data_IF_106120909711
#
_entry.id   IF_106120909711
#
_cell.length_a   1.000
_cell.length_b   1.000
_cell.length_c   1.000
_cell.angle_alpha   90.00
_cell.angle_beta   90.00
_cell.angle_gamma   90.00
#
_symmetry.space_group_name_H-M   'P 1'
#
loop_
_entity.id
_entity.type
_entity.pdbx_description
1 polymer ?
#
# COMPACT_ATOMS: atom_id res chain seq x y z
N UNK A 1 19.37 -23.21 -2.91
CA UNK A 1 18.18 -24.15 -3.35
C UNK A 1 17.04 -23.64 -3.72
N UNK A 2 15.92 -23.77 -4.28
CA UNK A 2 15.02 -22.92 -4.24
C UNK A 2 13.96 -23.13 -2.83
N UNK A 3 14.01 -24.42 -2.35
CA UNK A 3 12.87 -24.77 -1.51
C UNK A 3 13.44 -23.71 0.19
N UNK A 4 14.84 -23.90 0.19
CA UNK A 4 14.98 -23.10 1.15
C UNK A 4 15.04 -20.98 1.03
N UNK A 5 15.06 -20.65 -0.28
CA UNK A 5 14.56 -19.44 -0.82
C UNK A 5 13.41 -19.33 -0.90
N UNK A 6 12.28 -20.64 -0.87
CA UNK A 6 10.87 -19.96 -0.73
C UNK A 6 10.55 -20.21 0.83
N UNK A 7 11.48 -21.07 1.57
CA UNK A 7 10.92 -21.00 3.07
C UNK A 7 10.98 -19.73 3.30
N UNK A 8 12.41 -18.96 3.22
CA UNK A 8 12.73 -17.73 3.47
C UNK A 8 11.79 -16.69 3.53
N UNK A 9 10.85 -16.52 2.10
CA UNK A 9 10.41 -15.34 1.47
C UNK A 9 9.20 -15.48 2.28
N UNK A 10 8.61 -16.95 2.47
CA UNK A 10 7.06 -17.22 3.60
C UNK A 10 7.50 -16.62 4.75
N UNK A 11 8.64 -17.36 5.71
CA UNK A 11 8.95 -16.37 6.87
C UNK A 11 8.75 -15.03 6.68
N UNK A 12 9.74 -14.00 5.81
CA UNK A 12 9.34 -12.32 5.57
C UNK A 12 7.73 -12.32 4.90
N UNK A 13 7.31 -12.85 4.61
CA UNK A 13 5.84 -12.54 4.48
C UNK A 13 5.28 -12.35 5.80
N UNK A 14 5.28 -13.62 6.50
CA UNK A 14 4.69 -13.99 7.76
C UNK A 14 5.22 -12.26 9.09
N UNK A 15 6.04 -12.05 8.98
CA UNK A 15 7.03 -11.09 9.83
C UNK A 15 6.28 -9.81 9.11
N UNK A 16 5.71 -9.53 8.07
CA UNK A 16 5.55 -8.22 7.28
C UNK A 16 3.95 -8.27 8.02
N UNK A 17 3.33 -9.48 7.85
CA UNK A 17 1.88 -9.06 8.43
C UNK A 17 1.98 -9.21 9.63
N UNK A 18 2.65 -9.55 10.90
CA UNK A 18 2.66 -9.71 12.04
C UNK A 18 3.08 -7.71 12.26
N UNK A 19 3.93 -7.48 11.39
CA UNK A 19 4.24 -5.95 12.05
C UNK A 19 3.19 -4.77 11.49
N UNK A 20 2.90 -5.14 10.31
CA UNK A 20 1.59 -4.29 9.91
C UNK A 20 0.22 -4.48 10.96
N UNK A 21 0.06 -5.85 11.14
CA UNK A 21 -1.15 -5.80 12.47
C UNK A 21 -0.93 -5.42 13.78
N UNK A 22 0.18 -5.52 13.95
CA UNK A 22 0.93 -4.74 15.30
C UNK A 22 0.91 -3.10 15.59
N UNK A 23 1.82 -2.48 14.67
CA UNK A 23 2.10 -1.38 14.63
C UNK A 23 1.25 -0.65 14.47
N UNK A 24 0.47 -0.60 13.18
CA UNK A 24 -0.47 0.49 12.99
C UNK A 24 -1.54 0.53 14.15
N UNK A 25 -1.98 -0.01 14.59
CA UNK A 25 -3.20 -0.31 15.86
C UNK A 25 -2.35 0.37 16.88
N UNK A 26 -1.13 0.08 17.61
CA UNK A 26 0.27 0.51 18.33
C UNK A 26 0.27 1.96 17.93
N UNK A 27 0.31 2.56 16.70
CA UNK A 27 0.51 4.04 16.29
C UNK A 27 -1.05 4.45 16.99
N UNK A 28 -2.02 4.00 16.70
CA UNK A 28 -2.86 5.05 16.65
C UNK A 28 -3.28 4.82 17.82
N UNK A 29 -3.25 4.01 18.90
CA UNK A 29 -3.37 4.15 20.28
C UNK A 29 -2.44 4.89 21.20
N UNK A 30 -1.36 5.00 20.55
CA UNK A 30 -0.26 5.68 21.17
C UNK A 30 -0.97 7.21 21.27
N UNK A 31 -1.37 7.65 22.50
CA UNK A 31 -1.54 8.92 22.36
C UNK A 31 -3.07 9.28 22.16
N UNK A 32 -3.41 10.77 22.36
CA UNK A 32 -4.62 11.48 22.15
C UNK A 32 -5.54 11.02 21.25
N UNK A 33 -6.88 10.07 21.32
CA UNK A 33 -7.72 9.45 20.63
C UNK A 33 -7.71 10.56 19.33
N UNK A 34 -7.96 11.97 19.67
CA UNK A 34 -8.02 12.62 18.92
C UNK A 34 -7.47 13.20 17.33
N UNK A 35 -6.34 12.61 17.78
CA UNK A 35 -4.59 12.70 16.76
C UNK A 35 -4.44 11.55 16.18
N UNK A 36 -5.03 10.34 16.67
CA UNK A 36 -4.61 8.99 15.88
C UNK A 36 -4.48 8.42 14.48
N UNK A 37 -5.76 9.00 13.92
CA UNK A 37 -5.36 9.28 12.28
C UNK A 37 -3.87 10.24 11.80
N UNK A 38 -4.16 11.22 12.28
CA UNK A 38 -2.88 12.46 11.96
C UNK A 38 -1.51 11.66 11.86
N UNK A 39 -0.93 10.89 13.66
CA UNK A 39 -0.06 10.03 14.13
C UNK A 39 -0.08 9.03 12.85
N UNK A 40 -0.89 8.43 12.81
CA UNK A 40 -0.66 6.97 11.70
C UNK A 40 -0.11 7.55 10.16
N UNK A 41 -1.21 8.63 9.90
CA UNK A 41 -0.76 9.23 9.06
C UNK A 41 1.34 9.85 8.40
N UNK A 42 1.21 10.38 9.62
CA UNK A 42 2.79 10.68 9.49
C UNK A 42 3.80 9.77 9.63
N UNK A 43 3.30 8.76 10.28
CA UNK A 43 4.35 7.45 11.23
C UNK A 43 4.46 7.03 9.39
N UNK A 44 3.58 6.27 9.06
CA UNK A 44 3.58 6.11 7.09
C UNK A 44 3.81 7.06 5.86
N UNK A 45 4.17 8.54 6.87
CA UNK A 45 4.62 9.25 5.65
C UNK A 45 6.37 8.93 5.29
N UNK A 46 6.85 8.22 6.43
CA UNK A 46 8.19 7.41 6.57
C UNK A 46 8.14 6.49 5.68
N UNK A 47 7.54 5.71 5.73
CA UNK A 47 7.28 4.61 5.08
C UNK A 47 7.01 5.04 3.63
N UNK A 48 6.17 5.95 3.20
CA UNK A 48 6.46 6.70 1.58
C UNK A 48 7.32 6.93 1.17
N UNK A 49 8.39 7.58 2.18
CA UNK A 49 9.74 8.16 1.89
C UNK A 49 10.48 6.96 1.71
N UNK A 50 10.60 5.88 2.32
CA UNK A 50 10.81 4.89 2.25
C UNK A 50 10.94 4.04 0.91
N UNK A 51 10.08 3.86 -0.05
CA UNK A 51 9.21 2.96 -0.51
C UNK A 51 9.35 4.34 -1.91
N UNK A 52 9.77 5.50 -1.74
CA UNK A 52 10.08 6.03 -2.96
C UNK A 52 11.88 6.14 -3.37
N UNK A 53 12.35 6.73 -1.91
CA UNK A 53 13.27 6.81 -2.26
C UNK A 53 14.35 5.65 -2.08
N UNK A 54 14.02 4.47 -1.54
CA UNK A 54 14.85 2.97 -1.85
C UNK A 54 15.04 2.31 -3.03
N UNK A 55 13.88 2.41 -3.99
CA UNK A 55 14.24 1.74 -5.86
C UNK A 55 14.88 2.43 -5.90
N UNK A 56 15.40 4.07 -5.91
CA UNK A 56 16.34 4.72 -6.71
C UNK A 56 17.37 5.05 -6.22
N UNK A 57 18.06 4.71 -4.73
CA UNK A 57 19.08 4.45 -4.39
C UNK A 57 19.54 2.89 -4.65
N UNK A 58 18.46 1.69 -4.19
CA UNK A 58 18.97 0.76 -4.64
C UNK A 58 19.22 0.27 -6.46
N UNK A 59 18.27 0.90 -7.17
CA UNK A 59 18.86 1.56 -8.58
C UNK A 59 20.63 1.65 -9.04
N UNK A 60 20.76 2.42 -8.17
CA UNK A 60 22.09 2.65 -8.41
C UNK A 60 23.50 2.23 -7.62
N UNK A 61 22.92 1.30 -6.27
CA UNK A 61 24.02 0.61 -5.44
C UNK A 61 24.09 -1.13 -6.36
N UNK A 62 22.44 -1.11 -5.93
CA UNK A 62 22.24 -3.02 -6.35
C UNK A 62 21.91 -3.33 -7.91
N UNK A 63 21.57 -2.60 -8.64
CA UNK A 63 21.46 -3.29 -10.14
C UNK A 63 23.02 -3.40 -10.57
N UNK A 64 23.49 -4.43 -10.69
CA UNK A 64 24.19 -4.49 -11.98
C UNK A 64 23.67 -5.18 -13.18
N UNK A 65 24.44 -4.74 -14.25
CA UNK A 65 24.35 -5.52 -15.11
C UNK A 65 24.26 -6.85 -15.39
N UNK A 66 23.04 -7.21 -15.56
CA UNK A 66 23.33 -9.17 -15.67
C UNK A 66 23.69 -9.64 -16.92
N UNK A 67 24.19 -10.77 -16.75
CA UNK A 67 24.42 -11.03 -18.58
C UNK A 67 22.81 -11.09 -19.26
N UNK A 68 22.60 -10.89 -20.21
CA UNK A 68 21.17 -11.04 -20.63
C UNK A 68 20.93 -12.54 -21.08
N UNK A 69 19.40 -13.19 -21.09
CA UNK A 69 19.52 -14.24 -21.38
C UNK A 69 19.48 -15.15 -22.66
N UNK A 70 19.49 -14.23 -23.30
CA UNK A 70 19.72 -15.20 -24.27
C UNK A 70 21.78 -15.68 -24.63
N UNK A 71 22.23 -14.57 -24.15
CA UNK A 71 23.74 -15.04 -23.91
C UNK A 71 23.90 -16.34 -22.87
N UNK A 72 23.04 -15.98 -21.66
CA UNK A 72 22.80 -17.45 -20.66
C UNK A 72 22.55 -18.86 -21.19
N UNK A 73 21.65 -18.72 -22.07
CA UNK A 73 21.22 -19.52 -23.19
C UNK A 73 22.11 -20.62 -23.94
N UNK A 74 22.98 -19.78 -24.36
CA UNK A 74 24.38 -20.18 -25.22
C UNK A 74 25.52 -20.77 -24.70
N UNK A 75 25.24 -20.25 -23.50
CA UNK A 75 26.33 -20.71 -22.30
C UNK A 75 26.93 -22.11 -22.54
N UNK A 76 27.95 -22.69 -22.25
CA UNK A 76 28.35 -24.49 -21.60
C UNK A 76 27.27 -24.01 -20.09
N UNK A 77 27.15 -25.30 -19.96
CA UNK A 77 26.32 -25.56 -18.14
C UNK A 77 27.65 -24.85 -17.22
N UNK A 78 28.70 -25.12 -17.46
CA UNK A 78 29.67 -24.42 -16.51
C UNK A 78 29.77 -23.14 -16.32
N UNK A 79 29.79 -22.23 -17.34
CA UNK A 79 30.09 -21.16 -17.48
C UNK A 79 28.69 -20.67 -17.14
N UNK A 80 27.08 -21.13 -17.56
CA UNK A 80 26.24 -20.69 -16.98
C UNK A 80 26.12 -20.75 -15.99
N UNK A 81 26.28 -21.30 -14.97
CA UNK A 81 26.39 -21.64 -13.75
C UNK A 81 27.34 -20.87 -12.63
N UNK A 82 28.28 -20.13 -13.32
CA UNK A 82 29.36 -19.46 -12.42
C UNK A 82 28.77 -18.04 -12.78
N UNK A 83 28.44 -17.57 -13.91
CA UNK A 83 27.46 -16.44 -14.30
C UNK A 83 26.26 -16.29 -13.65
N UNK A 84 25.70 -17.26 -13.23
CA UNK A 84 24.78 -17.16 -12.37
C UNK A 84 24.76 -16.93 -10.74
N UNK A 85 26.14 -17.36 -10.56
CA UNK A 85 26.59 -17.67 -9.15
C UNK A 85 27.03 -16.55 -8.85
N UNK A 86 27.49 -15.08 -9.77
CA UNK A 86 28.44 -14.09 -9.59
C UNK A 86 26.79 -13.22 -9.61
N UNK A 87 25.85 -13.42 -10.17
CA UNK A 87 24.89 -12.68 -10.06
C UNK A 87 24.19 -12.76 -8.77
N UNK A 88 23.76 -13.82 -8.36
CA UNK A 88 23.70 -13.56 -6.64
C UNK A 88 24.88 -13.87 -5.50
N UNK A 89 25.93 -13.76 -6.24
CA UNK A 89 26.55 -12.73 -4.95
C UNK A 89 26.64 -11.39 -5.15
N UNK A 90 26.71 -10.78 -6.10
CA UNK A 90 26.25 -9.17 -5.95
C UNK A 90 25.19 -8.75 -5.03
N UNK A 91 24.24 -9.44 -5.03
CA UNK A 91 22.95 -8.82 -3.97
C UNK A 91 23.01 -9.94 -2.51
N UNK A 92 24.74 -10.09 -2.24
CA UNK A 92 24.85 -11.03 -0.93
C UNK A 92 24.97 -9.88 0.33
N UNK A 93 26.25 -8.85 -0.42
CA UNK A 93 26.19 -8.17 0.55
C UNK A 93 25.06 -6.86 1.03
N UNK A 94 24.31 -6.51 -0.19
CA UNK A 94 22.99 -5.31 0.27
C UNK A 94 21.69 -6.04 1.21
N UNK A 95 22.10 -7.52 1.05
CA UNK A 95 20.65 -8.09 1.81
C UNK A 95 21.25 -8.11 3.02
N UNK A 96 22.62 -8.46 3.47
CA UNK A 96 23.45 -9.00 4.60
C UNK A 96 22.80 -7.73 5.40
N UNK A 97 23.82 -6.10 4.78
CA UNK A 97 23.52 -5.33 5.19
C UNK A 97 22.16 -4.93 5.86
N UNK A 98 21.15 -4.85 4.80
CA UNK A 98 19.59 -4.99 5.55
C UNK A 98 19.40 -5.97 7.06
N UNK A 99 19.47 -7.02 6.42
CA UNK A 99 19.23 -7.82 7.70
C UNK A 99 19.80 -7.44 9.33
N UNK A 100 20.89 -7.28 8.71
CA UNK A 100 21.77 -6.55 10.23
C UNK A 100 21.00 -5.32 10.24
N UNK A 101 20.74 -4.43 10.13
CA UNK A 101 19.94 -3.00 10.28
C UNK A 101 18.87 -3.67 10.91
N UNK A 102 17.78 -4.20 10.23
CA UNK A 102 16.40 -4.64 10.46
C UNK A 102 16.75 -5.62 12.36
N UNK A 103 18.09 -6.36 12.59
CA UNK A 103 17.99 -6.77 13.64
C UNK A 103 18.95 -5.66 15.32
N UNK A 104 19.62 -4.35 14.26
CA UNK A 104 19.55 -3.48 15.26
C UNK A 104 18.53 -2.88 15.58
N UNK A 105 17.53 -2.46 14.80
CA UNK A 105 16.41 -2.07 14.99
C UNK A 105 15.45 -2.68 16.24
N UNK A 106 15.01 -4.15 16.21
CA UNK A 106 14.85 -5.08 16.77
C UNK A 106 15.18 -5.23 18.30
N UNK A 107 16.81 -5.11 18.55
CA UNK A 107 17.36 -4.78 19.83
C UNK A 107 17.12 -3.29 20.50
N UNK A 108 16.96 -2.47 19.51
CA UNK A 108 16.39 -1.07 20.35
C UNK A 108 15.23 -1.55 20.20
N UNK A 109 14.21 -1.79 20.34
CA UNK A 109 12.74 -2.19 20.52
C UNK A 109 13.04 -2.92 21.73
N UNK A 110 13.50 -4.12 21.91
CA UNK A 110 13.63 -4.57 23.11
C UNK A 110 14.23 -3.86 24.43
N UNK A 111 14.78 -2.63 24.06
CA UNK A 111 15.27 -2.23 25.50
C UNK A 111 14.32 -0.89 25.53
N UNK A 112 13.48 -0.89 24.62
CA UNK A 112 12.43 0.52 24.88
C UNK A 112 11.25 0.07 25.60
N UNK A 113 10.74 1.00 26.66
CA UNK A 113 9.90 0.31 27.72
C UNK A 113 8.45 0.97 26.68
N UNK A 114 7.84 0.62 25.99
CA UNK A 114 6.40 0.77 25.32
C UNK A 114 5.60 0.72 26.80
N UNK A 115 4.92 1.90 26.57
CA UNK A 115 3.39 2.22 27.57
C UNK A 115 2.38 1.17 27.72
N UNK A 116 2.13 0.57 28.38
CA UNK A 116 1.10 -0.51 28.79
C UNK A 116 -0.37 -0.08 27.91
N UNK A 117 -0.94 0.13 26.71
CA UNK A 117 -1.96 0.47 26.08
C UNK A 117 -2.93 -0.44 27.09
N UNK A 118 -4.03 0.80 27.89
CA UNK A 118 -4.93 -0.01 28.79
C UNK A 118 -5.56 -1.29 27.70
N UNK A 119 -5.91 -2.58 28.00
CA UNK A 119 -6.60 -3.37 27.43
C UNK A 119 -7.58 -3.29 28.42
N UNK A 120 -8.93 -3.08 27.68
CA UNK A 120 -10.57 -3.89 28.66
C UNK A 120 -10.16 -4.97 28.12
N UNK A 121 -10.14 -5.70 29.30
CA UNK A 121 -10.09 -6.94 29.49
C UNK A 121 -11.31 -7.67 28.92
N UNK A 122 -10.84 -8.54 27.74
CA UNK A 122 -11.47 -9.78 26.93
C UNK A 122 -12.06 -10.59 27.35
N UNK A 123 -13.15 -10.25 28.70
CA UNK A 123 -14.08 -11.41 28.75
C UNK A 123 -14.94 -11.49 27.77
N UNK A 124 -14.80 -12.62 26.94
CA UNK A 124 -15.92 -12.99 25.71
C UNK A 124 -15.69 -12.59 24.27
N UNK A 125 -14.61 -12.19 24.07
CA UNK A 125 -14.19 -12.21 22.44
C UNK A 125 -14.25 -13.19 21.58
N UNK A 126 -15.71 -13.58 21.26
CA UNK A 126 -15.94 -14.19 20.33
C UNK A 126 -15.61 -13.14 19.00
N UNK A 127 -14.46 -14.01 17.94
CA UNK A 127 -13.95 -13.62 16.97
C UNK A 127 -14.60 -13.05 15.59
N UNK A 128 -16.30 -13.14 16.01
CA UNK A 128 -17.15 -12.62 15.43
C UNK A 128 -17.65 -11.37 15.87
N UNK A 129 -17.50 -11.23 16.83
CA UNK A 129 -17.84 -9.72 17.53
C UNK A 129 -17.42 -8.69 16.82
N UNK A 130 -16.39 -8.85 16.51
CA UNK A 130 -15.77 -7.45 15.29
C UNK A 130 -16.78 -7.44 14.10
N UNK A 131 -17.27 -8.43 13.63
CA UNK A 131 -18.19 -8.14 12.59
C UNK A 131 -19.42 -7.81 12.56
N UNK A 132 -19.95 -7.41 13.93
CA UNK A 132 -21.04 -6.49 14.56
C UNK A 132 -20.84 -4.82 14.35
N UNK A 133 -19.63 -4.77 14.31
CA UNK A 133 -19.01 -3.01 14.29
C UNK A 133 -19.35 -2.64 12.73
N UNK A 134 -20.69 -1.72 12.34
CA UNK A 134 -20.86 -1.30 11.13
C UNK A 134 -19.93 -0.92 10.26
N UNK A 135 -19.30 0.30 11.17
CA UNK A 135 -17.91 1.03 10.75
C UNK A 135 -16.96 0.53 10.32
N UNK A 136 -16.47 -0.82 11.08
CA UNK A 136 -15.41 -1.69 10.87
C UNK A 136 -15.57 -2.48 9.43
N UNK A 137 -17.06 -3.03 9.28
CA UNK A 137 -17.35 -4.07 7.83
C UNK A 137 -16.88 -3.09 6.83
N UNK A 138 -17.20 -1.59 7.05
CA UNK A 138 -17.33 -0.96 6.01
C UNK A 138 -15.60 -0.73 5.18
N UNK A 139 -14.90 -0.53 6.75
CA UNK A 139 -13.37 0.08 6.73
C UNK A 139 -12.60 -1.20 5.97
N UNK A 140 -13.25 -2.19 6.40
CA UNK A 140 -12.59 -3.57 5.45
C UNK A 140 -12.98 -3.30 3.72
N UNK A 141 -13.92 -3.16 3.65
CA UNK A 141 -14.64 -3.03 2.41
C UNK A 141 -14.03 -1.85 1.55
N UNK A 142 -14.09 -0.67 1.72
CA UNK A 142 -12.84 0.43 1.60
C UNK A 142 -11.56 0.31 1.05
N UNK A 143 -10.87 -0.40 2.25
CA UNK A 143 -9.44 -1.43 2.18
C UNK A 143 -8.95 -2.21 1.21
N UNK A 144 -10.27 -3.07 0.84
CA UNK A 144 -9.87 -4.05 -0.15
C UNK A 144 -9.99 -3.34 -1.72
N UNK A 145 -10.76 -2.68 -1.86
CA UNK A 145 -11.36 -1.70 -2.85
C UNK A 145 -10.18 -0.57 -2.83
N UNK A 146 -9.85 -0.03 -2.10
CA UNK A 146 -8.40 1.40 -1.92
C UNK A 146 -7.21 0.30 -2.20
N UNK A 147 -6.73 -1.08 -1.94
CA UNK A 147 -5.55 -1.55 -1.88
C UNK A 147 -5.88 -2.21 -3.51
N UNK A 148 -6.53 -2.16 -3.80
CA UNK A 148 -7.19 -2.88 -5.49
C UNK A 148 -7.16 -1.61 -6.42
N UNK A 149 -7.22 -0.64 -6.12
CA UNK A 149 -6.85 -0.13 -7.21
C UNK A 149 -5.43 0.96 -6.90
N UNK A 150 -4.55 0.80 -5.59
CA UNK A 150 -3.92 1.22 -5.71
C UNK A 150 -2.68 0.14 -6.96
N UNK A 151 -2.79 -1.33 -6.35
CA UNK A 151 -2.08 -2.15 -6.98
C UNK A 151 -2.36 -1.90 -8.69
N UNK A 152 -3.88 -1.90 -8.85
CA UNK A 152 -3.94 -1.39 -10.42
C UNK A 152 -3.18 -0.24 -11.22
N UNK A 153 -3.19 0.90 -10.26
CA UNK A 153 -2.84 2.09 -10.97
C UNK A 153 -1.53 2.11 -11.02
N UNK A 154 -0.38 1.38 -9.71
CA UNK A 154 0.98 1.44 -9.85
C UNK A 154 1.48 0.34 -10.92
N UNK A 155 0.69 -0.89 -10.83
CA UNK A 155 1.42 -1.92 -11.52
C UNK A 155 1.30 -1.85 -13.06
N UNK A 156 -0.05 -1.10 -13.57
CA UNK A 156 0.15 -0.95 -15.14
C UNK A 156 0.32 0.48 -15.49
N UNK A 157 1.48 1.31 -14.85
CA UNK A 157 1.42 2.89 -15.15
C UNK A 157 2.23 3.00 -16.11
N UNK A 158 2.98 1.94 -16.16
CA UNK A 158 4.28 1.89 -17.59
C UNK A 158 3.38 1.96 -18.55
N UNK A 159 2.75 0.33 -18.54
CA UNK A 159 2.04 0.04 -19.58
C UNK A 159 1.25 1.08 -20.39
N UNK A 160 0.29 1.65 -19.03
CA UNK A 160 -0.42 2.90 -19.59
C UNK A 160 0.03 4.00 -20.25
N UNK A 161 1.30 4.41 -19.39
CA UNK A 161 2.11 5.77 -20.03
C UNK A 161 2.69 5.88 -21.46
N UNK A 162 2.76 4.29 -21.90
CA UNK A 162 3.83 3.65 -23.14
C UNK A 162 2.34 4.32 -24.19
N UNK A 163 1.36 3.24 -23.83
CA UNK A 163 0.15 3.31 -25.00
C UNK A 163 -0.70 4.85 -25.17
N UNK A 164 -0.80 5.13 -23.90
CA UNK A 164 -1.59 6.65 -23.69
C UNK A 164 -0.52 7.91 -23.94
N UNK A 165 0.20 8.05 -24.10
CA UNK A 165 1.12 8.91 -24.51
C UNK A 165 2.23 8.82 -25.61
N UNK A 166 2.39 7.47 -26.18
CA UNK A 166 3.10 6.91 -26.72
C UNK A 166 5.11 7.10 -26.82
N UNK A 167 5.24 6.97 -25.46
CA UNK A 167 6.60 7.49 -24.79
C UNK A 167 7.66 6.02 -24.55
N UNK A 168 8.52 5.84 -25.05
CA UNK A 168 9.55 4.78 -24.45
C UNK A 168 9.00 4.44 -22.74
N UNK A 169 9.36 3.12 -23.12
CA UNK A 169 9.18 2.66 -21.35
C UNK A 169 10.58 2.85 -20.50
N UNK A 170 11.73 3.03 -20.60
CA UNK A 170 12.34 3.90 -20.25
C UNK A 170 12.09 5.41 -19.66
N UNK A 171 11.40 5.57 -20.62
CA UNK A 171 10.25 7.47 -19.99
C UNK A 171 9.75 7.03 -19.10
N UNK A 172 9.25 6.35 -19.56
CA UNK A 172 7.57 6.10 -18.37
C UNK A 172 7.56 5.30 -17.46
N UNK A 173 9.04 4.13 -17.22
CA UNK A 173 9.75 3.94 -16.01
C UNK A 173 10.16 5.06 -15.14
N UNK A 174 10.78 5.98 -15.46
CA UNK A 174 11.22 7.23 -15.19
C UNK A 174 10.20 7.95 -14.19
N UNK A 175 9.25 7.98 -15.00
CA UNK A 175 7.61 8.52 -14.19
C UNK A 175 7.03 7.77 -13.58
N UNK A 176 7.34 6.56 -13.70
CA UNK A 176 6.57 5.73 -12.35
C UNK A 176 7.31 5.79 -10.88
N UNK A 177 8.97 5.96 -11.26
CA UNK A 177 9.70 5.92 -10.14
C UNK A 177 9.59 7.45 -9.50
N UNK A 178 9.80 8.04 -10.15
CA UNK A 178 10.57 10.07 -9.89
C UNK A 178 9.03 9.98 -9.74
N UNK A 179 7.82 9.99 -10.65
CA UNK A 179 6.76 11.20 -10.58
C UNK A 179 5.75 10.76 -9.92
N UNK A 180 5.29 9.32 -10.17
CA UNK A 180 4.39 8.71 -9.33
C UNK A 180 4.97 8.74 -7.49
N UNK A 181 6.08 8.20 -7.80
CA UNK A 181 7.02 7.63 -6.25
C UNK A 181 6.70 9.22 -5.17
N UNK A 182 7.45 9.93 -5.88
CA UNK A 182 7.46 11.30 -5.45
C UNK A 182 6.31 12.13 -5.29
N UNK A 183 5.01 11.79 -6.10
CA UNK A 183 3.23 12.32 -6.13
C UNK A 183 2.73 11.89 -5.01
N UNK A 184 3.18 10.18 -4.35
CA UNK A 184 2.77 9.88 -3.55
C UNK A 184 3.46 10.42 -2.43
N UNK A 185 4.69 10.27 -2.06
CA UNK A 185 4.83 10.54 -1.09
C UNK A 185 4.91 12.19 -0.60
N UNK A 186 4.69 13.15 -1.49
CA UNK A 186 4.49 14.31 -1.39
C UNK A 186 3.21 14.44 -0.59
N UNK A 187 2.43 13.93 -1.57
CA UNK A 187 0.87 13.55 -1.01
C UNK A 187 0.40 12.96 0.34
N UNK A 188 1.47 12.46 1.01
CA UNK A 188 1.34 11.92 2.04
C UNK A 188 1.82 13.02 3.24
N UNK A 189 2.73 13.74 3.57
CA UNK A 189 3.24 14.85 4.19
C UNK A 189 2.55 15.98 3.64
N UNK A 190 2.19 16.81 2.59
CA UNK A 190 1.02 17.57 2.62
C UNK A 190 -0.24 17.02 3.03
N UNK A 191 -1.10 16.00 2.34
CA UNK A 191 -2.13 15.47 3.56
C UNK A 191 -2.21 15.30 4.95
N UNK A 192 -1.12 14.44 5.27
CA UNK A 192 -0.84 14.79 6.81
C UNK A 192 -0.86 16.58 7.68
N UNK A 193 -0.14 17.37 7.20
CA UNK A 193 -0.24 18.78 7.39
C UNK A 193 -1.39 19.17 7.17
N UNK A 194 -2.13 19.00 6.42
CA UNK A 194 -3.63 19.09 6.08
C UNK A 194 -4.47 18.77 7.02
N UNK A 195 -4.22 17.57 7.61
CA UNK A 195 -5.47 17.05 8.92
C UNK A 195 -4.92 18.02 9.82
N UNK A 196 -4.03 18.73 10.26
CA UNK A 196 -3.81 19.67 11.25
C UNK A 196 -4.71 20.80 11.20
N UNK A 197 -5.77 20.91 9.98
CA UNK A 197 -6.81 22.23 9.73
C UNK A 197 -8.07 21.58 9.44
N UNK A 198 -8.20 20.51 8.70
CA UNK A 198 -9.22 19.57 8.25
C UNK A 198 -9.37 18.43 8.82
N UNK A 199 -11.13 18.12 9.29
CA UNK A 199 -10.97 17.01 9.86
C UNK A 199 -10.42 15.79 8.71
N UNK A 200 -9.58 14.28 9.56
CA UNK A 200 -8.92 13.53 8.08
C UNK A 200 -10.30 12.82 7.54
N UNK A 201 -11.65 12.27 8.01
CA UNK A 201 -12.54 12.28 7.06
C UNK A 201 -12.98 12.81 6.24
N UNK A 202 -12.72 14.57 6.31
CA UNK A 202 -13.48 15.24 5.39
C UNK A 202 -12.17 15.56 3.65
N UNK A 203 -10.79 15.34 4.66
CA UNK A 203 -9.57 15.51 3.52
C UNK A 203 -9.88 13.69 2.64
N UNK A 204 -10.04 13.01 3.63
CA UNK A 204 -10.77 11.24 2.84
C UNK A 204 -11.61 11.46 1.79
N UNK A 205 -12.71 11.98 2.08
CA UNK A 205 -14.12 12.45 1.06
C UNK A 205 -13.20 13.02 -0.04
N UNK A 206 -12.77 14.35 0.20
CA UNK A 206 -11.90 14.93 -0.63
C UNK A 206 -11.40 14.15 -1.93
N UNK A 207 -10.26 13.40 -0.94
CA UNK A 207 -9.35 12.86 -2.34
C UNK A 207 -10.05 11.76 -2.79
N UNK A 208 -10.98 11.23 -2.34
CA UNK A 208 -11.33 9.82 -2.80
C UNK A 208 -12.15 10.31 -3.86
N UNK A 209 -13.03 11.26 -4.20
CA UNK A 209 -13.74 12.44 -4.99
C UNK A 209 -13.19 12.98 -6.43
N UNK A 210 -11.50 13.24 -5.40
CA UNK A 210 -10.95 13.47 -6.79
C UNK A 210 -10.00 12.88 -7.41
N UNK A 211 -10.05 11.19 -6.69
CA UNK A 211 -9.58 10.29 -7.40
C UNK A 211 -10.51 9.77 -8.51
N UNK A 212 -11.93 9.41 -7.80
CA UNK A 212 -12.96 8.78 -8.80
C UNK A 212 -13.05 10.07 -10.02
N UNK A 213 -12.83 11.38 -9.87
CA UNK A 213 -13.00 12.23 -10.82
C UNK A 213 -11.72 11.78 -11.98
N UNK A 214 -10.80 12.74 -11.18
CA UNK A 214 -8.97 11.66 -12.49
C UNK A 214 -9.29 10.12 -12.70
N UNK A 215 -10.27 9.46 -11.81
CA UNK A 215 -9.98 8.03 -13.01
C UNK A 215 -10.97 7.92 -14.05
N UNK A 216 -11.65 8.67 -13.90
CA UNK A 216 -12.68 8.84 -15.35
C UNK A 216 -12.25 9.62 -16.58
N UNK A 217 -10.91 10.52 -16.17
CA UNK A 217 -10.26 11.40 -17.06
C UNK A 217 -9.28 10.39 -17.72
N UNK A 218 -8.84 10.02 -17.03
CA UNK A 218 -7.67 8.82 -17.08
C UNK A 218 -8.08 7.97 -18.28
N UNK A 219 -9.32 7.37 -18.49
CA UNK A 219 -9.95 7.19 -19.62
C UNK A 219 -9.88 7.72 -21.18
N UNK A 220 -10.11 8.70 -20.92
CA UNK A 220 -10.16 9.52 -22.11
C UNK A 220 -9.01 10.40 -22.33
N UNK A 221 -7.97 10.52 -21.04
CA UNK A 221 -7.24 11.47 -21.93
C UNK A 221 -6.03 10.60 -22.70
N UNK A 222 -5.29 11.52 -23.51
CA UNK A 222 -4.49 11.34 -24.51
C UNK A 222 -2.98 11.55 -24.03
N UNK A 223 -1.68 11.67 -24.58
CA UNK A 223 -0.56 12.30 -24.41
C UNK A 223 -0.33 12.18 -23.15
N UNK A 224 0.65 13.32 -22.97
CA UNK A 224 1.60 13.50 -21.57
C UNK A 224 0.85 13.85 -20.70
N UNK A 225 -0.42 14.79 -20.99
CA UNK A 225 -1.99 14.87 -19.70
C UNK A 225 -2.66 13.53 -19.11
N UNK A 226 -2.22 12.39 -19.88
CA UNK A 226 -2.78 11.40 -19.07
C UNK A 226 -1.28 10.80 -18.31
N UNK A 227 -0.41 10.80 -18.18
CA UNK A 227 0.59 10.63 -17.18
C UNK A 227 0.30 11.47 -16.16
N UNK A 228 -0.01 12.57 -16.09
CA UNK A 228 -0.20 13.75 -15.75
C UNK A 228 -1.57 13.67 -14.42
N UNK A 229 -2.31 13.04 -15.12
CA UNK A 229 -3.34 12.48 -14.32
C UNK A 229 -3.05 11.34 -13.59
N UNK A 230 -2.82 10.08 -14.15
CA UNK A 230 -2.45 9.35 -13.09
C UNK A 230 -1.20 9.36 -11.88
N UNK A 231 -0.27 10.54 -12.41
CA UNK A 231 0.55 11.40 -11.09
C UNK A 231 0.27 11.52 -10.23
N UNK A 232 -1.12 12.37 -10.90
CA UNK A 232 -2.02 13.05 -9.56
C UNK A 232 -2.74 12.22 -9.03
N UNK A 233 -3.39 11.22 -9.54
CA UNK A 233 -4.57 9.71 -8.76
C UNK A 233 -3.12 9.54 -7.34
N UNK A 234 -2.13 9.30 -8.04
CA UNK A 234 -0.90 8.45 -6.72
C UNK A 234 -0.94 9.86 -5.41
N UNK A 235 -1.01 10.83 -6.17
CA UNK A 235 -1.00 11.74 -4.63
C UNK A 235 -2.07 12.37 -3.75
N UNK A 236 -3.47 11.77 -4.38
CA UNK A 236 -4.17 11.79 -3.66
C UNK A 236 -4.38 10.31 -3.24
N UNK A 237 -3.92 9.14 -3.83
CA UNK A 237 -4.49 8.20 -3.03
C UNK A 237 -3.32 7.87 -1.66
N UNK A 238 -2.34 8.45 -1.18
CA UNK A 238 -1.29 8.75 -0.23
C UNK A 238 -1.80 8.11 0.99
N UNK A 239 -2.93 9.10 1.46
CA UNK A 239 -3.21 9.42 3.11
C UNK A 239 -4.98 8.07 3.02
N UNK A 240 -5.12 7.35 1.98
CA UNK A 240 -6.65 6.87 1.73
C UNK A 240 -6.16 5.92 2.89
N UNK A 241 -5.45 4.83 2.47
CA UNK A 241 -4.64 3.71 3.73
C UNK A 241 -5.06 3.93 5.17
N UNK A 242 -4.44 4.79 5.42
CA UNK A 242 -3.72 5.05 7.16
C UNK A 242 -5.09 5.50 7.53
N UNK A 243 -5.72 6.84 6.94
CA UNK A 243 -6.85 7.10 7.21
C UNK A 243 -8.28 6.40 7.13
N UNK A 244 -8.49 4.97 6.64
CA UNK A 244 -9.31 4.27 6.35
C UNK A 244 -9.01 3.44 7.65
N UNK A 245 -7.67 3.03 7.72
CA UNK A 245 -7.97 1.94 8.85
C UNK A 245 -8.07 2.48 10.34
N UNK A 246 -7.37 3.74 10.37
CA UNK A 246 -7.77 4.36 11.84
C UNK A 246 -8.86 5.12 12.18
N UNK A 247 -9.84 5.52 10.98
CA UNK A 247 -11.50 5.53 10.70
C UNK A 247 -11.84 4.04 11.37
N UNK A 248 -11.63 2.59 10.79
CA UNK A 248 -11.68 1.89 11.07
C UNK A 248 -12.00 0.97 12.31
N UNK A 249 -10.86 1.37 13.04
CA UNK A 249 -10.68 0.53 14.51
C UNK A 249 -11.25 1.64 15.60
N UNK A 250 -11.82 3.06 15.01
CA UNK A 250 -12.11 3.49 16.23
C UNK A 250 -13.15 2.87 16.89
N UNK A 251 -13.15 3.41 18.57
CA UNK A 251 -13.96 2.89 19.34
C UNK A 251 -14.49 1.61 19.28
N UNK A 252 -13.15 0.48 18.96
CA UNK A 252 -13.88 -1.39 18.76
C UNK A 252 -13.27 -1.84 20.14
N UNK A 253 -12.91 -0.95 21.65
CA UNK A 253 -12.43 -1.58 22.45
C UNK A 253 -11.48 -3.09 22.31
N UNK A 254 -12.10 -3.69 23.24
CA UNK A 254 -11.43 -5.37 23.05
C UNK A 254 -11.25 -5.79 21.54
N UNK A 255 -12.13 -5.40 20.85
CA UNK A 255 -11.87 -5.81 19.35
C UNK A 255 -11.19 -5.07 18.61
N UNK A 256 -10.39 -4.17 19.13
CA UNK A 256 -9.21 -3.89 18.20
C UNK A 256 -8.12 -4.24 17.50
N UNK A 257 -7.66 -5.61 18.31
CA UNK A 257 -6.78 -6.09 18.05
C UNK A 257 -7.03 -7.04 16.74
N UNK A 258 -8.44 -7.72 17.24
CA UNK A 258 -9.01 -8.65 15.89
C UNK A 258 -9.21 -7.60 14.52
N UNK A 259 -9.57 -6.39 14.99
CA UNK A 259 -10.70 -5.91 13.95
C UNK A 259 -9.22 -5.44 12.87
N UNK A 260 -8.37 -4.75 13.33
CA UNK A 260 -7.05 -4.22 12.54
C UNK A 260 -6.51 -5.73 11.90
N UNK A 261 -6.74 -6.69 12.21
CA UNK A 261 -6.43 -8.29 11.39
C UNK A 261 -7.38 -8.04 9.91
N UNK A 262 -8.38 -7.73 10.16
CA UNK A 262 -9.62 -8.19 8.96
C UNK A 262 -9.74 -6.93 8.51
N UNK A 263 -9.14 -6.13 8.86
CA UNK A 263 -8.52 -4.61 7.69
C UNK A 263 -7.05 -4.67 6.88
N UNK A 264 -5.85 -5.92 7.50
CA UNK A 264 -4.70 -6.19 6.80
C UNK A 264 -5.40 -7.44 6.47
N UNK A 265 -6.28 -8.54 6.23
CA UNK A 265 -6.56 -9.31 5.68
C UNK A 265 -7.43 -8.61 4.29
N UNK A 266 -7.59 -7.83 4.13
CA UNK A 266 -8.41 -6.93 2.86
C UNK A 266 -7.64 -6.41 1.83
N UNK A 267 -6.01 -6.71 2.70
CA UNK A 267 -5.04 -6.29 1.53
C UNK A 267 -4.99 -7.22 0.26
N UNK A 268 -5.90 -8.48 0.13
CA UNK A 268 -5.82 -9.41 -0.65
C UNK A 268 -6.49 -8.42 -2.17
N UNK A 269 -7.43 -7.95 -1.66
CA UNK A 269 -7.77 -6.62 -3.32
C UNK A 269 -7.11 -6.64 -3.89
N UNK A 270 -5.69 -6.11 -3.51
CA UNK A 270 -4.34 -5.99 -4.70
C UNK A 270 -4.30 -7.46 -6.08
N UNK A 271 -4.67 -8.38 -5.20
CA UNK A 271 -4.71 -9.64 -6.03
C UNK A 271 -5.70 -9.68 -6.99
N UNK A 272 -6.85 -9.34 -6.14
CA UNK A 272 -7.93 -9.67 -7.06
C UNK A 272 -8.14 -8.97 -8.23
N UNK A 273 -8.32 -7.43 -7.95
CA UNK A 273 -8.93 -6.41 -9.01
C UNK A 273 -8.11 -6.19 -9.82
N UNK A 274 -6.61 -5.96 -9.88
CA UNK A 274 -5.34 -6.22 -11.13
C UNK A 274 -6.14 -7.27 -12.36
N UNK A 275 -5.97 -8.73 -12.18
CA UNK A 275 -6.68 -9.29 -13.08
C UNK A 275 -7.97 -9.04 -14.02
N UNK A 276 -9.37 -8.36 -12.78
CA UNK A 276 -10.19 -7.55 -13.53
C UNK A 276 -9.97 -6.08 -14.30
N UNK A 277 -8.73 -5.56 -13.63
CA UNK A 277 -7.96 -4.65 -14.59
C UNK A 277 -7.75 -4.78 -16.22
N UNK A 278 -6.77 -5.82 -15.89
CA UNK A 278 -6.38 -6.57 -17.14
C UNK A 278 -7.39 -6.92 -18.43
N UNK A 279 -7.89 -7.75 -17.49
CA UNK A 279 -9.23 -8.59 -18.50
C UNK A 279 -10.04 -7.58 -19.65
N UNK A 280 -10.45 -6.18 -18.61
CA UNK A 280 -10.86 -5.18 -19.22
C UNK A 280 -10.26 -4.40 -20.15
N UNK A 281 -9.29 -4.03 -20.03
CA UNK A 281 -8.14 -3.79 -20.91
C UNK A 281 -8.04 -4.34 -22.18
N UNK A 282 -7.87 -5.72 -22.06
CA UNK A 282 -8.00 -6.64 -23.28
C UNK A 282 -8.72 -6.92 -24.35
N UNK A 283 -9.94 -6.99 -23.51
CA UNK A 283 -11.48 -6.83 -24.05
C UNK A 283 -11.91 -5.58 -24.64
N UNK A 284 -11.32 -4.37 -24.15
CA UNK A 284 -11.62 -3.50 -25.14
C UNK A 284 -10.15 -3.14 -26.07
N UNK A 285 -9.21 -3.78 -26.27
CA UNK A 285 -7.94 -3.52 -26.86
C UNK A 285 -7.24 -2.35 -26.26
N UNK A 286 -7.77 -1.13 -25.04
CA UNK A 286 -7.50 -0.16 -25.20
C UNK A 286 -7.10 -0.45 -23.00
N UNK A 287 -5.23 0.10 -22.89
CA UNK A 287 -5.22 0.01 -21.53
C UNK A 287 -6.07 0.91 -20.38
N UNK A 288 -6.62 2.60 -20.77
CA UNK A 288 -7.29 3.16 -20.20
C UNK A 288 -8.61 2.93 -20.16
N UNK A 289 -9.51 1.97 -20.54
CA UNK A 289 -10.64 1.59 -20.11
C UNK A 289 -10.71 1.19 -18.88
N UNK A 290 -9.60 0.39 -18.78
CA UNK A 290 -8.72 -0.63 -17.48
C UNK A 290 -9.61 0.38 -15.90
N UNK A 291 -8.99 1.92 -16.03
CA UNK A 291 -9.55 2.62 -14.77
C UNK A 291 -10.40 2.73 -15.06
N UNK A 292 -11.60 2.18 -15.39
CA UNK A 292 -12.96 2.12 -15.01
C UNK A 292 -13.07 1.10 -13.13
N UNK A 293 -12.07 0.37 -12.93
CA UNK A 293 -11.92 -0.49 -11.87
C UNK A 293 -11.72 0.58 -10.83
N UNK A 294 -10.11 1.37 -10.87
CA UNK A 294 -10.10 2.47 -10.27
C UNK A 294 -11.38 3.29 -9.61
N UNK A 295 -11.94 3.69 -10.58
CA UNK A 295 -13.11 4.58 -10.36
C UNK A 295 -14.41 3.77 -9.85
N UNK A 296 -14.49 2.67 -9.77
CA UNK A 296 -15.51 2.30 -8.91
C UNK A 296 -14.92 2.12 -7.69
N UNK A 297 -13.57 1.58 -7.25
CA UNK A 297 -12.71 1.47 -6.26
C UNK A 297 -12.92 2.87 -5.44
N UNK A 298 -12.86 4.09 -5.92
CA UNK A 298 -12.53 5.46 -5.09
C UNK A 298 -14.02 5.82 -5.01
N UNK A 299 -14.92 5.05 -5.59
CA UNK A 299 -16.35 5.57 -5.39
C UNK A 299 -16.82 4.74 -4.04
N UNK A 300 -16.30 3.27 -4.12
CA UNK A 300 -16.37 2.81 -2.31
C UNK A 300 -16.23 3.51 -0.76
N UNK A 301 -14.97 3.51 -1.60
CA UNK A 301 -14.25 4.91 -0.81
C UNK A 301 -14.84 5.80 -0.33
N UNK A 302 -14.76 6.17 -1.20
CA UNK A 302 -15.71 8.09 -1.06
C UNK A 302 -17.29 7.98 -0.53
N UNK A 303 -17.97 6.44 -0.57
CA UNK A 303 -18.71 5.99 0.48
C UNK A 303 -19.01 5.82 1.49
N UNK A 304 -17.57 4.80 2.09
CA UNK A 304 -17.12 4.96 3.25
C UNK A 304 -16.75 6.44 3.92
N UNK A 305 -16.38 7.24 3.57
CA UNK A 305 -16.08 8.37 3.95
C UNK A 305 -17.03 9.53 4.12
N UNK A 306 -18.22 9.12 3.47
CA UNK A 306 -19.43 10.08 3.49
C UNK A 306 -20.21 9.35 4.63
N UNK A 307 -20.50 7.78 4.60
CA UNK A 307 -21.21 7.02 5.63
C UNK A 307 -20.76 6.05 6.44
N UNK A 308 -19.99 5.31 5.88
CA UNK A 308 -19.43 4.13 6.59
C UNK A 308 -18.46 3.94 7.22
N UNK A 309 -17.89 5.60 7.94
CA UNK A 309 -17.09 5.44 8.80
C UNK A 309 -17.65 6.02 10.54
N UNK A 310 -18.95 5.85 10.07
CA UNK A 310 -19.82 6.78 11.46
C UNK A 310 -19.94 5.31 12.39
N UNK A 311 -19.63 5.53 13.71
CA UNK A 311 -19.75 4.60 14.56
C UNK A 311 -21.00 4.82 15.19
N UNK A 312 -22.04 3.69 14.55
CA UNK A 312 -23.15 3.35 15.80
C UNK A 312 -23.25 2.53 16.64
N UNK A 313 -24.17 3.11 17.02
CA UNK A 313 -23.67 2.01 18.89
C UNK A 313 -24.36 0.77 18.80
N UNK A 314 -23.50 -0.37 19.18
CA UNK A 314 -24.38 -1.73 19.12
C UNK A 314 -25.46 -1.79 19.83
N UNK A 315 -26.56 -1.88 19.33
CA UNK A 315 -27.70 -2.27 20.08
C UNK A 315 -27.83 -3.11 20.97
N UNK A 316 -27.92 -2.65 22.67
CA UNK A 316 -27.48 -4.35 23.41
C UNK A 316 -28.60 -4.59 23.27
N UNK A 317 -28.92 -5.52 23.14
CA UNK A 317 -30.56 -6.32 22.89
C UNK A 317 -30.29 -6.74 24.39
N UNK A 318 -31.02 -6.01 25.50
CA UNK A 318 -31.40 -6.63 26.42
C UNK A 318 -32.95 -7.70 26.19
#
# INVERSE_FOLDING_TARGET
SYGFFLGALFVIACGLTILETAANPFATLLGDPKTAVQRLNLAQSFNGLAATVAPIIGAKIILTEGVPQAILESMEPQARALALATEVSSVKIPYFILGSLILVIAVIFWFIKLPQIKEEAATGVSGFSAFKHHHLRWAMAAQFFYVGAQVCVFSFFILYATEAARISEIKAASYAGFGVGMAFMIGRFVGTFFMRYISPVKLLCIYAAICTILSILAMFAGGMLAIFIVIAIAFFMSVMFPTIFSLGIKDLGADTKFGSSLIIMSIVGGAFLPPIFGQISDVYHNIQYGYIVPFICFGVVLYFGLFGHKVKPLKSNL
#
